data_IF_718902502616
#
_entry.id   IF_718902502616
#
_cell.length_a   1.000
_cell.length_b   1.000
_cell.length_c   1.000
_cell.angle_alpha   90.00
_cell.angle_beta   90.00
_cell.angle_gamma   90.00
#
_symmetry.space_group_name_H-M   'P 1'
#
loop_
_entity.id
_entity.type
_entity.pdbx_description
1 polymer ?
#
# COMPACT_ATOMS: atom_id res chain seq x y z
N UNK A 1 -6.23 -24.95 19.97
CA UNK A 1 -6.68 -24.48 19.61
C UNK A 1 -6.60 -23.90 19.66
N UNK A 2 -6.65 -23.78 18.97
CA UNK A 2 -6.24 -23.04 19.07
C UNK A 2 -6.44 -22.69 17.91
N UNK A 3 -6.16 -22.39 18.04
CA UNK A 3 -6.71 -22.55 16.98
C UNK A 3 -6.84 -21.65 16.29
N UNK A 4 -6.81 -21.68 16.51
CA UNK A 4 -7.34 -21.33 15.84
C UNK A 4 -8.14 -20.46 15.50
N UNK A 5 -8.58 -20.65 15.27
CA UNK A 5 -9.85 -20.01 14.69
C UNK A 5 -9.16 -19.05 13.74
N UNK A 6 -8.12 -18.63 13.12
CA UNK A 6 -7.62 -17.58 12.36
C UNK A 6 -8.81 -17.00 12.00
N UNK A 7 -9.83 -17.30 11.08
CA UNK A 7 -10.66 -16.05 10.73
C UNK A 7 -11.74 -15.56 12.00
N UNK A 8 -11.50 -15.85 13.12
CA UNK A 8 -12.08 -14.76 14.32
C UNK A 8 -11.06 -13.99 14.86
N UNK A 9 -9.73 -14.79 14.36
CA UNK A 9 -8.39 -13.65 15.02
C UNK A 9 -8.15 -12.33 14.36
N UNK A 10 -8.78 -12.56 13.19
CA UNK A 10 -8.35 -11.15 12.82
C UNK A 10 -9.42 -10.52 11.67
N UNK A 11 -10.67 -9.99 12.91
CA UNK A 11 -11.28 -9.00 12.16
C UNK A 11 -10.94 -8.01 11.37
N UNK A 12 -10.01 -7.20 11.76
CA UNK A 12 -9.34 -6.45 11.45
C UNK A 12 -8.63 -6.47 10.10
N UNK A 13 -8.71 -7.90 8.96
CA UNK A 13 -8.07 -8.29 8.07
C UNK A 13 -9.55 -8.31 7.30
N UNK A 14 -10.19 -7.44 7.28
CA UNK A 14 -11.58 -7.34 6.44
C UNK A 14 -11.02 -6.14 4.57
N UNK A 15 -11.82 -7.06 4.08
CA UNK A 15 -11.66 -6.30 1.89
C UNK A 15 -11.68 -4.59 2.86
N UNK A 16 -12.80 -4.66 2.94
CA UNK A 16 -12.99 -2.56 3.13
C UNK A 16 -11.62 -2.12 3.87
N UNK A 17 -11.26 -2.68 5.04
CA UNK A 17 -10.39 -2.18 5.81
C UNK A 17 -8.33 -2.41 5.09
N UNK A 18 -8.73 -3.64 4.17
CA UNK A 18 -7.23 -3.62 3.51
C UNK A 18 -7.06 -2.65 2.15
N UNK A 19 -8.24 -2.43 1.12
CA UNK A 19 -8.91 -1.31 0.47
C UNK A 19 -8.79 -0.01 1.20
N UNK A 20 -8.78 0.44 2.23
CA UNK A 20 -8.15 1.47 2.62
C UNK A 20 -7.01 1.78 3.31
N UNK A 21 -6.39 0.76 3.49
CA UNK A 21 -5.32 0.44 4.04
C UNK A 21 -3.93 0.86 2.78
N UNK A 22 -4.40 -0.52 1.75
CA UNK A 22 -3.74 0.09 0.58
C UNK A 22 -3.95 1.19 -0.26
N UNK A 23 -5.16 1.98 0.24
CA UNK A 23 -5.26 3.23 -0.84
C UNK A 23 -4.35 4.44 0.18
N UNK A 24 -4.27 4.48 1.68
CA UNK A 24 -3.33 5.19 2.08
C UNK A 24 -1.92 4.99 1.77
N UNK A 25 -1.26 3.66 1.55
CA UNK A 25 0.03 3.52 1.20
C UNK A 25 0.30 4.26 -0.06
N UNK A 26 -0.80 4.31 -1.35
CA UNK A 26 -0.72 4.24 -2.63
C UNK A 26 -0.69 6.33 -2.46
N UNK A 27 -1.62 7.09 -1.32
CA UNK A 27 -1.61 8.16 -1.43
C UNK A 27 0.02 8.63 -0.80
N UNK A 28 0.24 8.04 0.38
CA UNK A 28 1.53 8.58 1.28
C UNK A 28 2.81 8.34 0.11
N UNK A 29 2.83 7.43 -1.10
CA UNK A 29 3.56 7.09 -2.05
C UNK A 29 3.94 8.19 -3.17
N UNK A 30 2.96 8.32 -3.43
CA UNK A 30 2.65 10.00 -4.35
C UNK A 30 3.18 10.53 -3.51
N UNK A 31 2.89 11.23 -2.34
CA UNK A 31 3.39 12.35 -1.59
C UNK A 31 4.44 12.15 -1.79
N UNK A 32 5.36 11.43 -1.89
CA UNK A 32 6.58 11.25 -1.16
C UNK A 32 7.54 11.02 -2.41
N UNK A 33 6.41 10.62 -3.04
CA UNK A 33 7.76 10.49 -5.03
C UNK A 33 7.50 11.75 -5.35
N UNK A 34 6.04 12.38 -5.26
CA UNK A 34 6.59 13.92 -5.88
C UNK A 34 7.28 15.04 -5.12
N UNK A 35 7.60 14.58 -3.98
CA UNK A 35 8.29 15.63 -2.84
C UNK A 35 9.72 15.10 -3.55
N UNK A 36 9.97 14.06 -3.85
CA UNK A 36 11.97 13.62 -3.64
C UNK A 36 11.73 13.87 -5.06
N UNK A 37 10.79 14.32 -6.15
CA UNK A 37 10.75 14.42 -7.14
C UNK A 37 11.30 16.46 -7.45
N UNK A 38 10.34 16.81 -7.07
CA UNK A 38 11.06 17.84 -6.57
C UNK A 38 12.35 18.31 -6.31
N UNK A 39 12.73 17.50 -5.15
CA UNK A 39 14.22 17.67 -5.04
C UNK A 39 15.20 17.60 -5.98
N UNK A 40 14.79 16.21 -6.34
CA UNK A 40 15.95 16.14 -7.35
C UNK A 40 15.53 17.14 -8.73
N UNK A 41 14.69 17.41 -8.74
CA UNK A 41 14.50 18.40 -10.18
C UNK A 41 15.35 20.24 -9.61
N UNK A 42 15.89 19.95 -7.97
CA UNK A 42 16.20 21.45 -7.80
C UNK A 42 17.91 21.38 -8.20
N UNK A 43 17.97 22.65 -8.79
CA UNK A 43 19.91 22.78 -9.71
C UNK A 43 20.43 23.32 -8.34
N UNK A 44 19.45 23.44 -7.26
CA UNK A 44 20.96 23.81 -5.90
C UNK A 44 21.24 23.29 -5.55
N UNK A 45 20.00 21.38 -5.14
CA UNK A 45 20.33 20.65 -4.75
C UNK A 45 21.75 19.75 -4.95
N UNK A 46 22.46 19.82 -3.88
CA UNK A 46 24.32 18.87 -3.91
C UNK A 46 23.54 17.29 -3.92
N UNK A 47 22.88 16.86 -2.89
CA UNK A 47 22.45 15.70 -2.25
C UNK A 47 21.30 15.07 -3.36
N UNK A 48 22.02 14.34 -4.13
CA UNK A 48 20.68 13.27 -5.23
C UNK A 48 20.32 12.36 -4.18
N UNK A 49 21.40 11.41 -3.75
CA UNK A 49 21.51 10.03 -2.90
C UNK A 49 20.19 9.85 -2.34
N UNK A 50 19.85 10.67 -1.55
CA UNK A 50 19.03 10.73 -0.38
C UNK A 50 17.26 10.90 -1.09
N UNK A 51 16.75 11.41 -2.18
CA UNK A 51 15.72 11.12 -2.66
C UNK A 51 15.84 10.40 -3.54
N UNK A 52 17.03 10.36 -4.24
CA UNK A 52 16.64 9.00 -5.09
C UNK A 52 16.23 7.62 -4.12
N UNK A 53 16.95 7.57 -2.92
CA UNK A 53 16.59 6.27 -2.17
C UNK A 53 15.68 6.45 -1.59
N UNK A 54 14.89 6.90 -1.37
CA UNK A 54 13.34 7.61 -0.92
C UNK A 54 12.32 7.19 -2.16
N UNK A 55 12.72 7.55 -2.85
CA UNK A 55 11.61 7.64 -4.59
C UNK A 55 11.72 5.68 -4.12
N UNK A 56 12.56 5.09 -3.78
CA UNK A 56 12.86 3.79 -4.49
C UNK A 56 11.66 3.34 -3.04
N UNK A 57 12.25 3.67 -2.09
CA UNK A 57 11.59 2.75 -1.01
C UNK A 57 9.91 3.36 -1.09
N UNK A 58 9.25 4.77 -1.52
CA UNK A 58 7.92 5.18 -1.81
C UNK A 58 7.75 4.30 -2.92
N UNK A 59 8.20 3.63 -4.34
CA UNK A 59 7.95 3.20 -5.10
C UNK A 59 7.80 1.59 -4.70
N UNK A 60 8.13 1.15 -4.01
CA UNK A 60 8.16 -0.09 -3.18
C UNK A 60 6.55 -0.14 -2.09
N UNK A 61 6.54 0.91 -0.97
CA UNK A 61 5.05 1.03 -0.30
C UNK A 61 4.42 1.12 -1.61
N UNK A 62 3.90 1.55 -2.59
CA UNK A 62 2.90 1.44 -3.94
C UNK A 62 2.87 0.29 -4.41
N UNK A 63 3.65 -0.24 -4.45
CA UNK A 63 3.80 -1.88 -4.90
C UNK A 63 3.05 -2.60 -3.69
N UNK A 64 3.26 -2.51 -2.44
CA UNK A 64 2.58 -3.28 -1.82
C UNK A 64 1.26 -2.82 -1.89
N UNK A 65 0.72 -1.53 -1.52
CA UNK A 65 -0.33 -1.28 -1.09
C UNK A 65 -1.09 -1.49 -2.25
N UNK A 66 -0.61 -1.24 -4.01
CA UNK A 66 -1.74 -2.30 -4.91
C UNK A 66 -1.74 -3.30 -4.65
N UNK A 67 -0.54 -4.40 -4.53
CA UNK A 67 -0.79 -5.74 -4.16
C UNK A 67 -2.36 -6.03 -3.05
N UNK A 68 -2.18 -4.89 -1.98
CA UNK A 68 -3.13 -5.54 -0.72
C UNK A 68 -4.51 -4.89 -1.43
N UNK A 69 -4.10 -3.61 -1.96
CA UNK A 69 -6.00 -3.58 -3.17
C UNK A 69 -6.64 -4.88 -3.91
N UNK A 70 -5.66 -5.34 -4.93
CA UNK A 70 -5.79 -6.59 -5.37
C UNK A 70 -6.17 -7.79 -4.87
N UNK A 71 -5.57 -8.21 -3.52
CA UNK A 71 -5.75 -9.25 -2.25
C UNK A 71 -7.11 -8.79 -1.76
N UNK A 72 -7.43 -7.51 -1.49
CA UNK A 72 -8.43 -7.36 -1.20
C UNK A 72 -10.11 -7.56 -2.41
N UNK A 73 -9.85 -7.22 -3.86
CA UNK A 73 -10.56 -6.93 -4.80
C UNK A 73 -10.75 -8.51 -4.70
N UNK A 74 -10.19 -9.28 -4.39
CA UNK A 74 -10.06 -10.77 -4.67
C UNK A 74 -10.98 -11.25 -3.37
N UNK A 75 -10.73 -10.90 -2.52
CA UNK A 75 -11.31 -11.59 -1.10
C UNK A 75 -13.21 -10.91 -1.47
N UNK A 76 -13.23 -9.51 -2.03
CA UNK A 76 -14.83 -9.02 -2.17
C UNK A 76 -15.60 -10.92 -3.05
N UNK A 77 -14.38 -10.39 -4.00
CA UNK A 77 -14.90 -10.83 -5.82
C UNK A 77 -15.32 -12.84 -5.04
N UNK A 78 -15.10 -13.36 -3.90
CA UNK A 78 -15.10 -14.78 -3.81
C UNK A 78 -16.20 -14.54 -3.08
N UNK A 79 -16.55 -13.28 -1.77
CA UNK A 79 -17.37 -13.03 -0.80
C UNK A 79 -18.87 -13.06 -1.83
N UNK A 80 -18.69 -12.07 -3.25
CA UNK A 80 -19.88 -11.92 -3.64
C UNK A 80 -20.32 -13.68 -4.48
N UNK A 81 -19.89 -14.14 -4.69
CA UNK A 81 -19.57 -15.09 -5.52
C UNK A 81 -20.70 -16.33 -5.13
N UNK A 82 -19.62 -16.60 -3.31
CA UNK A 82 -20.82 -17.07 -2.69
C UNK A 82 -21.87 -16.87 -2.54
N UNK A 83 -21.99 -15.65 -2.04
CA UNK A 83 -23.37 -15.17 -1.96
C UNK A 83 -24.75 -14.93 -3.09
N UNK A 84 -23.87 -15.47 -4.33
CA UNK A 84 -24.59 -15.99 -6.05
C UNK A 84 -24.87 -17.09 -5.39
#
# INVERSE_FOLDING_TARGET
MLGMNPIASIPSVSAPSALDSGRRALDKSQQRLNRDAQQIANPDREDLATPLVDSKRALREAQAGAAIIRAADKMLGSLLDELA
#
